data_IF_913817140519
#
_entry.id   IF_913817140519
#
_cell.length_a   1.000
_cell.length_b   1.000
_cell.length_c   1.000
_cell.angle_alpha   90.00
_cell.angle_beta   90.00
_cell.angle_gamma   90.00
#
_symmetry.space_group_name_H-M   'P 1'
#
loop_
_entity.id
_entity.type
_entity.pdbx_description
1 polymer ?
#
# COMPACT_ATOMS: atom_id res chain seq x y z
N UNK A 1 31.01 72.03 -13.67
CA UNK A 1 30.09 72.43 -13.15
C UNK A 1 29.47 71.52 -12.08
N UNK A 2 29.75 71.61 -10.81
CA UNK A 2 28.83 71.57 -9.58
C UNK A 2 27.89 70.71 -9.82
N UNK A 3 27.94 69.64 -8.42
CA UNK A 3 28.00 69.88 -6.57
C UNK A 3 26.75 69.29 -7.03
N UNK A 4 26.41 68.36 -5.59
CA UNK A 4 26.98 68.11 -4.55
C UNK A 4 25.70 66.82 -3.62
N UNK A 5 25.77 65.61 -3.07
CA UNK A 5 26.28 65.39 -2.25
C UNK A 5 25.41 65.20 -1.03
N UNK A 6 24.67 64.14 -0.57
CA UNK A 6 24.94 63.18 0.84
C UNK A 6 23.89 62.52 1.12
N UNK A 7 24.26 60.93 1.74
CA UNK A 7 23.52 60.25 3.00
C UNK A 7 24.46 60.41 4.33
N UNK A 8 24.30 59.89 5.60
CA UNK A 8 23.12 59.73 6.16
C UNK A 8 23.54 60.04 8.06
N UNK A 9 22.84 59.48 8.65
CA UNK A 9 22.59 58.87 9.50
C UNK A 9 23.69 59.80 10.97
N UNK A 10 23.33 60.20 12.32
CA UNK A 10 23.79 60.41 13.67
C UNK A 10 22.47 60.66 14.17
N UNK A 11 22.36 59.60 15.57
CA UNK A 11 23.26 59.75 16.90
C UNK A 11 22.77 60.72 17.51
N UNK A 12 22.07 60.06 18.86
CA UNK A 12 21.94 60.09 20.41
C UNK A 12 22.43 61.24 21.16
N UNK A 13 22.09 61.60 22.49
CA UNK A 13 22.69 61.84 23.73
C UNK A 13 22.52 63.06 24.79
N UNK A 14 22.05 62.92 25.85
CA UNK A 14 22.69 63.69 27.41
C UNK A 14 21.93 65.20 27.03
N UNK A 15 21.71 66.13 28.10
CA UNK A 15 21.75 65.74 29.61
C UNK A 15 21.28 67.33 30.20
N UNK A 16 20.67 67.56 31.01
CA UNK A 16 20.86 68.19 32.31
C UNK A 16 20.32 69.97 32.30
N UNK A 17 19.66 70.25 33.94
CA UNK A 17 19.38 71.81 34.54
C UNK A 17 17.87 71.57 34.91
N UNK A 18 17.26 72.33 36.07
CA UNK A 18 17.96 72.71 37.22
C UNK A 18 16.72 72.00 37.87
N UNK A 19 17.20 71.46 39.11
CA UNK A 19 16.35 72.05 40.40
C UNK A 19 15.04 72.27 41.25
N UNK A 20 15.11 71.36 42.29
CA UNK A 20 14.43 71.96 43.40
C UNK A 20 13.70 70.65 44.10
N UNK A 21 14.47 70.05 45.14
CA UNK A 21 14.26 70.23 46.55
C UNK A 21 13.21 69.14 47.28
N UNK A 22 13.23 68.10 48.58
CA UNK A 22 13.11 67.22 48.72
C UNK A 22 11.84 67.54 50.19
N UNK A 23 10.93 66.62 50.44
CA UNK A 23 11.50 66.09 51.78
C UNK A 23 10.68 64.68 51.69
N UNK A 24 11.57 63.38 52.47
CA UNK A 24 10.60 61.91 53.18
C UNK A 24 10.33 62.61 54.71
N UNK A 25 9.68 61.44 55.35
CA UNK A 25 9.33 60.08 55.06
C UNK A 25 8.17 59.41 55.96
N UNK A 26 7.54 58.67 55.69
CA UNK A 26 7.11 57.72 56.55
C UNK A 26 5.42 56.83 56.31
N UNK A 27 5.28 55.37 56.85
CA UNK A 27 4.03 54.78 56.74
C UNK A 27 3.36 54.66 58.41
N UNK A 28 2.56 53.93 58.75
CA UNK A 28 1.16 53.06 58.12
C UNK A 28 0.15 53.35 58.95
N UNK A 29 -0.78 52.50 58.95
CA UNK A 29 -1.11 51.51 59.63
C UNK A 29 -2.17 50.43 59.02
N UNK A 30 -2.37 49.51 59.80
CA UNK A 30 -3.33 47.90 59.54
C UNK A 30 -5.12 48.56 59.64
N UNK A 31 -5.95 47.25 59.40
CA UNK A 31 -7.16 46.74 59.79
C UNK A 31 -7.37 45.13 59.95
N UNK A 32 -7.36 44.93 61.19
CA UNK A 32 -7.76 43.45 60.88
C UNK A 32 -9.65 43.38 61.11
N UNK A 33 -10.66 42.39 60.41
CA UNK A 33 -11.21 41.73 61.61
C UNK A 33 -12.40 40.64 60.70
N UNK A 34 -11.85 39.61 60.77
CA UNK A 34 -12.69 38.40 60.62
C UNK A 34 -14.34 38.40 59.51
N UNK A 35 -14.34 36.99 58.77
CA UNK A 35 -15.34 35.95 59.33
C UNK A 35 -15.11 35.22 58.42
N UNK A 36 -15.04 33.52 58.58
CA UNK A 36 -15.12 32.36 58.07
C UNK A 36 -15.87 32.25 57.06
N UNK A 37 -15.37 31.69 55.54
CA UNK A 37 -16.15 30.51 54.73
C UNK A 37 -14.91 29.58 54.02
N UNK A 38 -14.45 28.32 54.66
CA UNK A 38 -14.07 27.10 53.95
C UNK A 38 -13.58 27.33 51.53
N UNK A 39 -12.25 27.01 52.24
CA UNK A 39 -11.26 26.73 51.37
C UNK A 39 -11.74 25.22 50.78
N UNK A 40 -12.61 25.30 49.48
CA UNK A 40 -12.57 24.37 48.58
C UNK A 40 -11.64 23.98 47.17
N UNK A 41 -10.81 23.51 47.27
CA UNK A 41 -9.91 23.09 46.19
C UNK A 41 -9.78 23.61 44.83
N UNK A 42 -9.10 24.42 44.38
CA UNK A 42 -9.16 24.66 43.00
C UNK A 42 -8.65 23.42 41.75
N UNK A 43 -8.17 21.99 42.66
CA UNK A 43 -7.59 20.91 41.47
C UNK A 43 -9.16 20.42 40.95
N UNK A 44 -9.89 20.60 41.43
CA UNK A 44 -11.47 19.84 41.03
C UNK A 44 -11.97 20.30 39.39
N UNK A 45 -11.87 21.49 39.26
CA UNK A 45 -12.12 21.91 37.69
C UNK A 45 -10.97 21.77 36.61
N UNK A 46 -9.89 21.62 36.88
CA UNK A 46 -8.58 21.55 35.88
C UNK A 46 -8.22 19.64 35.76
N UNK A 47 -9.16 19.30 36.75
CA UNK A 47 -9.29 17.51 36.41
C UNK A 47 -10.63 17.42 35.48
N UNK A 48 -11.68 17.96 35.65
CA UNK A 48 -13.03 17.65 35.01
C UNK A 48 -13.04 18.45 33.31
N UNK A 49 -12.41 19.20 33.20
CA UNK A 49 -11.65 19.31 31.68
C UNK A 49 -10.64 18.64 30.85
N UNK A 50 -9.81 17.52 31.83
CA UNK A 50 -8.67 16.71 31.44
C UNK A 50 -9.79 15.50 31.22
N UNK A 51 -10.16 15.20 32.34
CA UNK A 51 -11.22 14.02 32.43
C UNK A 51 -12.20 14.14 30.95
N UNK A 52 -13.33 15.20 30.80
CA UNK A 52 -14.05 15.55 29.39
C UNK A 52 -13.03 15.23 28.18
N UNK A 53 -11.90 15.74 28.07
CA UNK A 53 -11.06 16.06 26.97
C UNK A 53 -10.42 14.04 26.77
N UNK A 54 -10.14 13.21 27.75
CA UNK A 54 -9.97 12.19 27.59
C UNK A 54 -11.09 11.17 27.56
N UNK A 55 -12.24 11.40 28.28
CA UNK A 55 -13.44 10.85 27.40
C UNK A 55 -13.97 11.39 26.07
N UNK A 56 -13.41 12.27 25.63
CA UNK A 56 -13.78 12.16 24.06
C UNK A 56 -12.87 12.21 23.61
N UNK A 57 -11.24 12.00 23.61
CA UNK A 57 -10.80 11.36 22.72
C UNK A 57 -11.09 9.66 22.96
N UNK A 58 -11.39 8.95 24.52
CA UNK A 58 -11.98 7.57 24.35
C UNK A 58 -12.74 7.13 23.48
N UNK A 59 -13.89 8.25 23.47
CA UNK A 59 -15.31 8.08 22.47
C UNK A 59 -14.74 8.43 21.36
N UNK A 60 -13.98 9.10 20.93
CA UNK A 60 -13.41 9.32 19.69
C UNK A 60 -12.97 7.78 19.01
N UNK A 61 -11.85 7.40 19.90
CA UNK A 61 -10.97 5.90 19.33
C UNK A 61 -12.06 4.66 19.64
N UNK A 62 -12.79 4.65 20.62
CA UNK A 62 -13.83 3.55 20.75
C UNK A 62 -14.74 3.72 19.41
N UNK A 63 -15.61 4.96 18.86
CA UNK A 63 -16.31 4.84 17.44
C UNK A 63 -15.32 5.02 16.57
N UNK A 64 -14.10 5.26 16.13
CA UNK A 64 -13.29 4.58 15.37
C UNK A 64 -12.95 2.79 15.18
N UNK A 65 -12.71 2.16 16.73
CA UNK A 65 -12.47 1.09 16.81
C UNK A 65 -13.88 0.17 16.33
N UNK A 66 -14.93 0.76 16.52
CA UNK A 66 -16.39 0.29 16.84
C UNK A 66 -16.62 0.19 14.84
N UNK A 67 -16.07 1.33 14.25
CA UNK A 67 -16.36 1.65 12.66
C UNK A 67 -15.43 1.19 11.98
N UNK A 68 -14.25 0.21 12.51
CA UNK A 68 -13.31 0.16 11.68
C UNK A 68 -12.97 -1.81 11.95
N UNK A 69 -14.05 -1.95 12.94
CA UNK A 69 -14.20 -3.49 13.34
C UNK A 69 -15.93 -3.68 12.59
N UNK A 70 -16.70 -2.64 12.34
CA UNK A 70 -17.89 -2.93 11.99
C UNK A 70 -17.48 -2.94 9.89
N UNK A 71 -15.97 -2.31 9.42
CA UNK A 71 -15.73 -2.17 8.19
C UNK A 71 -15.28 -3.46 7.87
N UNK A 72 -14.11 -4.24 8.69
CA UNK A 72 -13.53 -4.64 8.49
C UNK A 72 -14.58 -5.97 8.75
N UNK A 73 -15.64 -6.35 9.44
CA UNK A 73 -16.17 -7.33 9.28
C UNK A 73 -17.29 -7.13 7.81
N UNK A 74 -17.84 -5.79 6.90
CA UNK A 74 -18.62 -5.76 5.93
C UNK A 74 -17.56 -6.33 4.53
N UNK A 75 -16.26 -6.22 4.93
CA UNK A 75 -15.25 -6.56 3.75
C UNK A 75 -14.21 -7.96 3.68
N UNK A 76 -14.22 -8.28 5.12
CA UNK A 76 -13.87 -9.90 5.18
C UNK A 76 -14.52 -11.04 4.30
N UNK A 77 -13.47 -11.41 3.65
CA UNK A 77 -14.60 -12.92 3.28
C UNK A 77 -15.20 -14.05 4.12
N UNK A 78 -16.10 -14.48 3.95
CA UNK A 78 -16.47 -15.60 4.45
C UNK A 78 -16.25 -17.13 4.52
N UNK A 79 -15.24 -16.97 3.26
CA UNK A 79 -14.37 -18.18 2.80
C UNK A 79 -13.05 -18.56 4.35
N UNK A 80 -13.63 -19.41 4.21
CA UNK A 80 -12.45 -20.21 5.47
C UNK A 80 -11.52 -21.42 4.44
N UNK A 81 -10.78 -21.41 5.03
CA UNK A 81 -9.49 -22.42 4.37
C UNK A 81 -9.53 -23.70 4.71
N UNK A 82 -10.07 -24.44 3.97
CA UNK A 82 -9.88 -26.15 4.60
C UNK A 82 -8.70 -26.07 4.78
N UNK A 83 -7.54 -26.06 5.92
CA UNK A 83 -6.88 -26.36 6.61
C UNK A 83 -6.02 -27.71 5.92
N UNK A 84 -6.95 -28.88 5.42
CA UNK A 84 -6.11 -30.02 5.24
C UNK A 84 -6.25 -29.65 3.59
N UNK A 85 -7.17 -29.50 2.69
CA UNK A 85 -7.14 -29.00 0.76
C UNK A 85 -5.82 -27.99 0.90
N UNK A 86 -5.88 -27.19 1.69
CA UNK A 86 -4.47 -26.25 2.11
C UNK A 86 -3.22 -27.04 2.31
N UNK A 87 -3.13 -28.04 3.23
CA UNK A 87 -1.91 -28.51 2.81
C UNK A 87 -1.44 -29.76 2.31
N UNK A 88 -2.62 -30.09 1.60
CA UNK A 88 -2.97 -31.19 0.26
C UNK A 88 -2.35 -30.48 -0.72
N UNK A 89 -2.92 -29.50 -1.10
CA UNK A 89 -2.46 -28.83 -2.20
C UNK A 89 -1.16 -27.70 -2.70
N UNK A 90 -0.30 -27.38 -0.88
CA UNK A 90 0.30 -26.61 -1.01
C UNK A 90 1.11 -26.86 0.21
N UNK A 91 1.12 -27.93 0.96
CA UNK A 91 2.44 -28.19 1.90
C UNK A 91 2.94 -29.36 1.37
N UNK A 92 4.00 -29.51 0.69
CA UNK A 92 5.05 -30.87 0.69
C UNK A 92 6.22 -30.28 1.68
N UNK A 93 7.14 -31.33 2.16
CA UNK A 93 7.76 -31.43 3.10
C UNK A 93 8.93 -31.25 3.33
N UNK A 94 9.73 -29.83 2.70
CA UNK A 94 10.40 -28.59 3.23
C UNK A 94 9.40 -27.05 3.36
N UNK A 95 8.54 -27.26 4.52
CA UNK A 95 8.59 -25.81 5.22
C UNK A 95 8.67 -24.06 4.40
N UNK A 96 8.22 -24.58 3.52
CA UNK A 96 7.76 -23.02 2.56
C UNK A 96 6.64 -22.91 1.55
N UNK A 97 5.91 -23.87 1.90
CA UNK A 97 4.62 -23.92 0.22
C UNK A 97 3.95 -22.99 0.75
N UNK A 98 3.78 -21.72 -0.17
CA UNK A 98 3.16 -20.81 0.37
C UNK A 98 2.01 -20.65 -0.68
N UNK A 99 0.88 -20.32 -0.14
CA UNK A 99 -0.53 -20.25 -0.55
C UNK A 99 -0.86 -18.79 -1.28
N UNK A 100 -1.21 -18.41 -2.05
CA UNK A 100 -1.47 -17.63 -2.63
C UNK A 100 -2.84 -16.73 -2.19
N UNK A 101 -2.41 -15.27 -1.59
CA UNK A 101 -3.42 -14.54 -1.08
C UNK A 101 -4.71 -14.79 -1.70
N UNK A 102 -5.74 -14.81 -0.87
CA UNK A 102 -7.05 -14.43 -1.44
C UNK A 102 -7.08 -15.64 -3.24
N UNK A 103 -6.19 -16.84 -2.59
CA UNK A 103 -6.79 -17.52 -3.80
C UNK A 103 -7.99 -18.24 -4.32
N UNK A 104 -9.12 -18.41 -3.14
CA UNK A 104 -10.05 -18.82 -3.23
C UNK A 104 -11.32 -17.25 -3.84
N UNK A 105 -10.82 -16.28 -4.07
CA UNK A 105 -12.05 -15.11 -4.06
C UNK A 105 -11.61 -14.49 -5.30
N UNK A 106 -10.06 -15.18 -5.36
CA UNK A 106 -9.58 -15.01 -6.99
C UNK A 106 -10.39 -15.69 -8.07
N UNK A 107 -10.67 -16.74 -7.54
CA UNK A 107 -11.02 -17.99 -8.47
C UNK A 107 -12.60 -17.98 -8.76
N UNK A 108 -12.85 -17.64 -7.19
CA UNK A 108 -14.21 -16.71 -7.79
C UNK A 108 -14.73 -15.34 -9.02
N UNK A 109 -13.63 -14.84 -8.68
CA UNK A 109 -13.95 -13.44 -9.69
C UNK A 109 -13.74 -13.53 -11.01
N UNK A 110 -13.00 -14.82 -11.58
CA UNK A 110 -13.28 -15.39 -12.90
C UNK A 110 -14.07 -16.57 -13.37
N UNK A 111 -14.96 -17.25 -11.64
CA UNK A 111 -15.63 -18.67 -12.29
C UNK A 111 -16.77 -18.50 -13.63
N UNK A 112 -17.53 -16.97 -13.56
CA UNK A 112 -18.50 -16.88 -14.19
C UNK A 112 -18.04 -15.95 -15.58
N UNK A 113 -16.78 -16.14 -15.83
CA UNK A 113 -15.88 -15.89 -17.51
C UNK A 113 -15.64 -17.03 -18.04
N UNK A 114 -15.87 -17.26 -19.28
CA UNK A 114 -15.61 -18.19 -20.01
C UNK A 114 -14.06 -17.72 -20.22
N UNK A 115 -13.10 -18.35 -20.03
CA UNK A 115 -11.65 -17.91 -19.62
C UNK A 115 -10.43 -18.16 -20.54
N UNK A 116 -10.86 -18.10 -21.91
CA UNK A 116 -10.03 -18.65 -23.07
C UNK A 116 -8.71 -18.00 -22.97
N UNK A 117 -8.48 -16.99 -22.52
CA UNK A 117 -7.09 -15.81 -22.27
C UNK A 117 -7.28 -15.70 -20.83
N UNK A 118 -5.86 -15.84 -20.16
CA UNK A 118 -5.66 -14.48 -19.22
C UNK A 118 -4.54 -14.32 -19.06
N UNK A 119 -4.44 -13.48 -18.54
CA UNK A 119 -3.07 -12.75 -18.11
C UNK A 119 -2.82 -12.05 -16.66
N UNK A 120 -1.53 -12.88 -16.19
CA UNK A 120 -1.05 -12.83 -14.95
C UNK A 120 0.17 -11.84 -14.54
N UNK A 121 -0.33 -10.53 -14.50
CA UNK A 121 0.95 -9.34 -14.62
C UNK A 121 1.78 -9.19 -13.20
N UNK A 122 1.96 -10.51 -12.22
CA UNK A 122 2.95 -10.54 -11.35
C UNK A 122 2.93 -12.12 -11.02
N UNK A 123 2.96 -12.82 -12.13
CA UNK A 123 3.30 -14.39 -12.01
C UNK A 123 3.80 -14.94 -10.79
N UNK A 124 5.26 -14.25 -9.73
CA UNK A 124 5.22 -14.67 -9.15
C UNK A 124 5.74 -15.99 -8.64
N UNK A 125 5.70 -17.16 -8.16
CA UNK A 125 5.75 -18.34 -8.46
C UNK A 125 4.44 -19.34 -8.62
N UNK A 126 3.82 -18.84 -9.78
CA UNK A 126 2.76 -19.26 -10.79
C UNK A 126 1.55 -19.78 -10.05
N UNK A 127 1.63 -19.42 -8.35
CA UNK A 127 0.53 -20.26 -7.35
C UNK A 127 -0.84 -19.87 -7.52
N UNK A 128 -1.22 -18.37 -8.05
CA UNK A 128 -2.27 -17.56 -8.67
C UNK A 128 -2.68 -18.59 -10.36
N UNK A 129 -1.62 -18.34 -11.14
CA UNK A 129 -1.84 -18.76 -12.32
C UNK A 129 -2.35 -20.47 -12.81
N UNK A 130 -1.28 -21.31 -11.68
CA UNK A 130 -1.37 -22.42 -11.66
C UNK A 130 -3.05 -22.63 -11.07
N UNK A 131 -3.57 -21.88 -10.21
CA UNK A 131 -5.07 -22.44 -9.86
C UNK A 131 -5.80 -22.12 -11.05
N UNK A 132 -5.92 -21.01 -11.67
CA UNK A 132 -6.93 -20.45 -12.47
C UNK A 132 -6.50 -21.38 -13.59
N UNK A 133 -5.42 -21.94 -13.95
CA UNK A 133 -5.15 -22.98 -15.40
C UNK A 133 -6.45 -24.15 -15.14
N UNK A 134 -6.07 -25.08 -13.75
CA UNK A 134 -6.74 -26.03 -13.59
C UNK A 134 -8.51 -25.74 -13.16
N UNK A 135 -8.29 -24.81 -12.76
CA UNK A 135 -10.21 -23.92 -12.74
C UNK A 135 -10.75 -23.95 -14.23
N UNK A 136 -9.91 -23.47 -15.33
CA UNK A 136 -10.28 -23.35 -16.50
C UNK A 136 -9.42 -23.95 -17.50
N UNK A 137 -10.22 -25.07 -17.69
CA UNK A 137 -9.02 -25.95 -18.90
C UNK A 137 -9.88 -25.73 -20.27
N UNK A 138 -11.19 -24.85 -20.77
CA UNK A 138 -10.97 -24.40 -21.38
C UNK A 138 -10.23 -22.85 -22.16
N UNK A 139 -8.88 -23.01 -21.30
CA UNK A 139 -8.21 -21.50 -21.51
C UNK A 139 -7.15 -22.00 -22.82
N UNK A 140 -6.90 -21.48 -23.64
CA UNK A 140 -6.11 -21.05 -24.85
C UNK A 140 -4.98 -20.66 -24.09
N UNK A 141 -4.71 -19.68 -24.20
CA UNK A 141 -3.85 -18.44 -23.47
C UNK A 141 -3.31 -18.18 -22.32
N UNK A 142 -2.22 -18.41 -21.84
CA UNK A 142 -1.77 -17.95 -20.43
C UNK A 142 -0.62 -17.27 -21.09
N UNK A 143 -0.42 -15.77 -20.55
CA UNK A 143 0.33 -15.22 -20.73
C UNK A 143 0.93 -14.64 -18.78
N UNK A 144 1.97 -15.20 -18.52
CA UNK A 144 2.73 -14.32 -17.15
C UNK A 144 3.95 -13.64 -17.31
N UNK A 145 4.09 -12.51 -16.66
CA UNK A 145 5.04 -11.39 -16.47
C UNK A 145 5.25 -11.18 -14.81
N UNK A 146 6.77 -11.47 -14.70
CA UNK A 146 7.58 -10.89 -13.34
C UNK A 146 8.64 -10.29 -13.93
N UNK A 147 9.54 -9.14 -13.20
CA UNK A 147 10.66 -8.89 -13.10
C UNK A 147 11.53 -9.56 -12.69
N UNK A 148 11.33 -10.13 -11.88
CA UNK A 148 12.18 -11.17 -10.91
C UNK A 148 12.84 -12.24 -11.89
N UNK A 149 13.96 -12.82 -12.20
CA UNK A 149 14.45 -13.89 -12.53
C UNK A 149 14.29 -14.99 -11.62
N UNK A 150 14.33 -15.26 -9.75
CA UNK A 150 14.23 -16.33 -9.56
C UNK A 150 12.71 -16.67 -9.39
N UNK A 151 11.91 -15.64 -9.43
CA UNK A 151 10.57 -16.35 -9.45
C UNK A 151 10.00 -16.45 -10.28
N UNK A 152 10.53 -15.30 -12.00
CA UNK A 152 9.80 -16.49 -13.15
C UNK A 152 10.18 -18.07 -13.66
N UNK A 153 11.85 -18.17 -13.10
CA UNK A 153 11.91 -19.86 -13.05
C UNK A 153 11.26 -20.46 -12.05
N UNK A 154 11.07 -20.21 -11.21
CA UNK A 154 9.80 -21.24 -10.30
C UNK A 154 8.52 -21.32 -11.12
N UNK A 155 8.10 -20.23 -11.74
CA UNK A 155 6.76 -20.00 -11.92
C UNK A 155 7.04 -21.20 -13.44
N UNK A 156 8.03 -20.70 -14.12
CA UNK A 156 8.28 -22.10 -15.11
C UNK A 156 7.86 -23.18 -14.39
N UNK A 157 8.90 -23.70 -13.96
CA UNK A 157 9.34 -25.33 -13.27
C UNK A 157 7.65 -25.87 -12.86
N UNK A 158 7.20 -24.94 -11.83
CA UNK A 158 5.77 -25.16 -11.61
C UNK A 158 4.37 -25.06 -12.65
N UNK A 159 4.50 -23.93 -14.11
CA UNK A 159 3.46 -24.59 -14.80
C UNK A 159 3.70 -25.67 -15.37
N UNK A 160 4.61 -25.99 -15.55
CA UNK A 160 5.28 -27.30 -16.78
C UNK A 160 5.03 -28.32 -15.77
N UNK A 161 4.86 -28.58 -14.28
CA UNK A 161 4.41 -29.86 -13.49
C UNK A 161 3.50 -29.71 -13.47
N UNK A 162 2.79 -28.77 -13.54
CA UNK A 162 1.02 -28.86 -13.33
C UNK A 162 0.48 -29.50 -14.60
N UNK A 163 1.12 -28.71 -16.13
CA UNK A 163 0.70 -29.03 -17.21
C UNK A 163 0.72 -30.56 -17.47
N UNK A 164 2.20 -31.28 -16.79
CA UNK A 164 2.39 -32.53 -17.30
C UNK A 164 1.37 -33.81 -15.86
N UNK A 165 1.15 -33.07 -14.77
CA UNK A 165 0.36 -34.09 -13.92
C UNK A 165 -1.38 -34.20 -14.63
N UNK A 166 -1.85 -33.18 -14.75
CA UNK A 166 -3.17 -33.39 -14.99
C UNK A 166 -3.53 -33.65 -16.12
N UNK A 167 -3.98 -35.16 -16.05
CA UNK A 167 -5.01 -35.87 -17.48
C UNK A 167 -5.79 -34.98 -18.49
N UNK A 168 -6.35 -33.76 -17.88
CA UNK A 168 -6.86 -32.56 -18.34
C UNK A 168 -5.98 -32.07 -19.79
N UNK A 169 -5.02 -31.85 -19.49
CA UNK A 169 -4.13 -31.54 -20.28
C UNK A 169 -3.77 -31.75 -21.20
N UNK A 170 -3.61 -33.13 -21.14
CA UNK A 170 -3.10 -34.26 -22.36
C UNK A 170 -2.79 -33.73 -23.52
N UNK A 171 -4.19 -33.15 -23.68
CA UNK A 171 -4.74 -32.92 -25.51
C UNK A 171 -5.02 -31.40 -25.44
N UNK A 172 -4.48 -30.14 -24.21
CA UNK A 172 -4.73 -29.07 -24.25
C UNK A 172 -3.98 -28.31 -25.35
N UNK A 173 -4.83 -27.30 -26.02
CA UNK A 173 -4.05 -26.48 -26.68
C UNK A 173 -3.51 -25.40 -26.02
N UNK A 174 -3.58 -25.26 -25.03
CA UNK A 174 -3.01 -24.15 -23.86
C UNK A 174 -1.63 -23.96 -24.24
N UNK A 175 -1.63 -22.50 -24.76
CA UNK A 175 -0.49 -21.68 -24.96
C UNK A 175 0.34 -21.23 -23.88
N UNK A 176 1.50 -21.40 -23.55
CA UNK A 176 1.61 -20.78 -22.09
C UNK A 176 3.07 -19.92 -22.49
N UNK A 177 2.87 -18.87 -22.10
CA UNK A 177 3.83 -17.88 -22.48
C UNK A 177 3.91 -17.19 -20.93
N UNK A 178 5.46 -16.75 -20.22
CA UNK A 178 6.20 -15.61 -19.46
C UNK A 178 7.44 -15.15 -19.89
N UNK A 179 6.84 -13.85 -19.71
CA UNK A 179 8.04 -13.12 -19.63
C UNK A 179 8.85 -12.45 -18.08
N UNK A 180 10.33 -12.28 -18.89
CA UNK A 180 11.07 -11.49 -17.86
C UNK A 180 10.71 -9.38 -17.92
N UNK A 181 9.47 -9.19 -18.28
CA UNK A 181 9.41 -8.01 -18.28
C UNK A 181 8.19 -7.05 -17.71
N UNK A 182 8.47 -5.95 -17.27
CA UNK A 182 7.41 -5.11 -15.78
C UNK A 182 5.69 -5.16 -16.58
N UNK A 183 4.60 -5.61 -15.84
CA UNK A 183 3.10 -5.15 -16.25
C UNK A 183 3.05 -3.98 -17.05
N UNK A 184 3.43 -3.21 -16.84
CA UNK A 184 3.65 -1.87 -18.12
C UNK A 184 3.83 -2.37 -18.92
N UNK A 185 4.31 -3.07 -19.84
CA UNK A 185 4.67 -3.94 -21.03
C UNK A 185 3.74 -4.35 -21.49
N UNK A 186 2.05 -4.71 -20.79
CA UNK A 186 1.32 -5.60 -21.20
C UNK A 186 0.72 -5.61 -22.78
N UNK A 187 0.47 -4.65 -23.06
CA UNK A 187 0.11 -4.17 -24.21
C UNK A 187 0.79 -5.02 -25.42
N UNK A 188 2.34 -4.41 -25.02
CA UNK A 188 3.11 -4.53 -26.17
C UNK A 188 3.56 -6.21 -26.11
N UNK A 189 3.61 -6.81 -25.11
CA UNK A 189 3.69 -8.13 -25.01
C UNK A 189 2.02 -9.29 -25.60
N UNK A 190 1.07 -8.38 -25.42
CA UNK A 190 0.13 -8.66 -25.99
C UNK A 190 0.27 -8.71 -27.57
N UNK A 191 0.25 -7.85 -28.00
CA UNK A 191 0.59 -7.32 -30.04
C UNK A 191 1.86 -8.81 -30.05
N UNK A 192 2.81 -8.97 -29.42
CA UNK A 192 4.02 -9.67 -29.43
C UNK A 192 3.47 -11.27 -29.86
N UNK A 193 2.70 -11.63 -28.86
CA UNK A 193 1.86 -13.02 -29.08
C UNK A 193 1.34 -13.51 -30.19
N UNK A 194 -0.04 -13.15 -30.06
CA UNK A 194 -1.15 -12.65 -30.81
C UNK A 194 -1.61 -11.33 -31.09
N UNK A 195 -1.68 -10.28 -31.88
CA UNK A 195 -2.41 -9.02 -32.29
C UNK A 195 -4.16 -9.33 -31.98
N UNK A 196 -4.19 -10.40 -32.24
CA UNK A 196 -5.70 -10.57 -32.08
C UNK A 196 -6.00 -10.86 -30.84
N UNK A 197 -5.09 -11.31 -29.80
CA UNK A 197 -5.21 -10.56 -28.38
C UNK A 197 -5.60 -9.06 -28.08
N UNK A 198 -4.83 -8.21 -28.87
CA UNK A 198 -5.11 -6.79 -28.51
C UNK A 198 -6.42 -6.04 -28.77
N UNK A 199 -7.06 -7.01 -30.27
CA UNK A 199 -8.25 -6.64 -30.94
C UNK A 199 -9.24 -7.07 -30.30
N UNK A 200 -9.36 -8.09 -30.05
CA UNK A 200 -10.80 -9.05 -29.29
C UNK A 200 -10.56 -8.58 -27.75
N UNK A 201 -9.17 -8.49 -27.03
CA UNK A 201 -8.80 -8.38 -25.95
C UNK A 201 -8.95 -9.77 -25.04
N UNK A 202 -8.48 -9.50 -23.82
CA UNK A 202 -8.27 -10.64 -23.10
C UNK A 202 -9.10 -11.00 -22.10
N UNK A 203 -10.06 -12.48 -21.61
CA UNK A 203 -11.36 -12.57 -20.64
C UNK A 203 -10.80 -12.30 -19.23
N UNK A 204 -9.24 -12.50 -19.06
CA UNK A 204 -9.16 -11.97 -17.51
C UNK A 204 -7.46 -11.70 -17.34
N UNK A 205 -7.45 -10.69 -16.44
CA UNK A 205 -5.95 -10.00 -16.10
C UNK A 205 -5.98 -10.03 -14.28
N UNK A 206 -5.04 -10.78 -14.14
CA UNK A 206 -4.83 -10.23 -12.58
C UNK A 206 -3.79 -9.56 -12.08
N UNK A 207 -3.55 -8.82 -10.92
CA UNK A 207 -2.52 -7.94 -10.44
C UNK A 207 -2.34 -8.64 -9.04
N UNK A 208 -1.47 -9.18 -8.51
CA UNK A 208 -1.31 -9.09 -7.18
C UNK A 208 0.39 -8.96 -6.66
N UNK A 209 -0.06 -7.22 -6.05
CA UNK A 209 0.90 -6.11 -6.01
C UNK A 209 1.89 -6.56 -4.74
N UNK A 210 3.05 -6.20 -5.08
CA UNK A 210 3.95 -6.10 -3.50
C UNK A 210 5.26 -7.12 -3.43
N UNK A 211 5.73 -7.63 -3.08
CA UNK A 211 6.92 -8.62 -3.05
C UNK A 211 6.73 -10.08 -3.17
N UNK A 212 7.11 -11.17 -3.58
CA UNK A 212 7.43 -12.43 -3.71
C UNK A 212 7.94 -12.81 -2.80
N UNK A 213 7.52 -14.02 -1.34
CA UNK A 213 8.52 -14.95 -0.64
C UNK A 213 9.59 -14.85 -0.77
N UNK A 214 10.30 -15.45 -2.28
CA UNK A 214 11.78 -15.57 -2.35
C UNK A 214 12.53 -14.18 -2.36
N UNK A 215 11.96 -12.63 -2.63
CA UNK A 215 12.52 -11.08 -2.34
C UNK A 215 12.64 -11.58 -0.90
N UNK A 216 11.37 -11.24 -0.40
CA UNK A 216 11.88 -11.51 1.57
C UNK A 216 12.22 -12.25 1.85
N UNK A 217 12.37 -13.22 1.83
CA UNK A 217 13.08 -14.37 2.16
C UNK A 217 14.84 -14.09 2.17
N UNK A 218 15.15 -13.68 0.68
CA UNK A 218 16.71 -13.44 0.52
C UNK A 218 17.09 -12.32 1.13
N UNK A 219 18.20 -12.97 1.89
CA UNK A 219 18.53 -11.08 2.70
C UNK A 219 19.30 -10.94 2.07
N UNK A 220 20.22 -11.06 0.78
CA UNK A 220 21.03 -10.63 0.22
C UNK A 220 19.86 -9.52 -1.12
N UNK A 221 18.68 -9.56 -0.92
CA UNK A 221 17.75 -9.41 -1.41
C UNK A 221 17.28 -7.42 -0.43
N UNK A 222 17.73 -7.65 0.30
CA UNK A 222 17.50 -6.19 0.97
C UNK A 222 16.45 -5.84 1.68
N UNK A 223 15.13 -6.61 1.03
CA UNK A 223 13.53 -6.51 1.02
C UNK A 223 13.35 -6.36 2.98
N UNK A 224 13.81 -7.23 3.26
CA UNK A 224 13.50 -7.68 4.91
C UNK A 224 14.16 -6.72 6.21
N UNK A 225 13.13 -6.00 6.78
CA UNK A 225 13.23 -5.69 7.65
C UNK A 225 13.98 -6.09 9.31
N UNK A 226 14.03 -7.65 9.33
CA UNK A 226 14.59 -8.45 10.29
C UNK A 226 15.69 -9.05 10.08
N UNK A 227 15.89 -9.76 8.32
CA UNK A 227 17.13 -10.06 8.25
C UNK A 227 18.04 -9.14 7.54
N UNK A 228 19.25 -9.27 7.81
CA UNK A 228 20.92 -7.96 8.14
C UNK A 228 20.92 -8.21 6.14
N UNK A 229 21.42 -7.71 5.03
CA UNK A 229 21.54 -7.87 3.92
C UNK A 229 22.02 -6.52 3.02
N UNK A 230 22.26 -6.15 2.14
CA UNK A 230 22.83 -4.82 1.58
C UNK A 230 21.21 -4.13 1.26
N UNK A 231 21.64 -2.75 1.33
CA UNK A 231 20.45 -2.00 0.62
C UNK A 231 20.04 -1.86 -0.51
N UNK A 232 19.62 -3.26 -0.86
CA UNK A 232 19.55 -3.12 -2.70
C UNK A 232 17.51 -2.80 -2.95
N UNK A 233 16.88 -3.51 -2.80
CA UNK A 233 15.56 -3.42 -2.72
C UNK A 233 14.95 -3.46 -4.24
N UNK A 234 15.73 -3.79 -5.37
CA UNK A 234 15.40 -3.83 -6.55
C UNK A 234 15.17 -4.94 -6.73
N UNK A 235 13.36 -4.98 -7.22
CA UNK A 235 12.84 -6.35 -7.57
C UNK A 235 13.13 -7.18 -8.73
N UNK A 236 13.59 -6.02 -9.97
CA UNK A 236 14.85 -6.62 -11.03
C UNK A 236 16.13 -6.38 -10.54
N UNK A 237 17.24 -6.91 -10.54
CA UNK A 237 18.15 -7.28 -10.31
C UNK A 237 19.16 -6.27 -11.51
N UNK A 238 18.44 -6.27 -12.19
CA UNK A 238 19.36 -5.54 -13.57
C UNK A 238 18.61 -3.90 -13.65
N UNK A 239 17.91 -3.63 -12.92
CA UNK A 239 17.66 -2.21 -12.39
C UNK A 239 18.56 -1.52 -12.02
N UNK A 240 18.67 -0.40 -12.41
CA UNK A 240 20.29 0.69 -11.54
C UNK A 240 20.27 1.22 -10.67
N UNK A 241 19.09 1.88 -10.09
CA UNK A 241 18.33 2.45 -8.29
C UNK A 241 18.61 1.41 -7.54
N UNK A 242 19.50 1.58 -6.56
CA UNK A 242 19.46 0.88 -5.25
C UNK A 242 18.37 2.09 -3.99
N UNK A 243 18.19 1.06 -2.97
CA UNK A 243 17.94 1.86 -1.62
C UNK A 243 19.24 2.23 -1.16
N UNK A 244 20.30 1.82 -1.58
CA UNK A 244 21.70 2.65 -0.77
C UNK A 244 21.49 3.99 -1.42
N UNK A 245 21.69 4.19 -2.60
CA UNK A 245 21.63 5.23 -3.55
C UNK A 245 20.90 6.28 -3.43
N UNK A 246 19.70 5.88 -3.23
CA UNK A 246 18.75 7.38 -2.41
C UNK A 246 18.79 7.04 -1.01
N UNK A 247 19.73 6.75 -0.40
CA UNK A 247 19.81 6.81 1.17
C UNK A 247 21.49 8.11 1.18
N UNK A 248 22.57 7.94 0.08
CA UNK A 248 22.97 7.96 0.30
C UNK A 248 23.82 9.42 -0.72
N UNK A 249 22.62 9.61 -1.78
CA UNK A 249 23.02 10.36 -2.75
C UNK A 249 22.24 10.92 -2.91
N UNK A 250 20.76 10.67 -2.97
CA UNK A 250 19.17 11.89 -3.09
C UNK A 250 19.62 12.70 -2.52
N UNK A 251 19.05 14.43 -2.94
CA UNK A 251 18.39 15.03 -1.76
C UNK A 251 18.34 15.15 -0.78
N UNK A 252 18.13 15.53 0.60
CA UNK A 252 17.57 15.02 1.64
C UNK A 252 16.09 15.47 1.92
N UNK A 253 15.81 16.63 1.27
CA UNK A 253 13.92 16.80 0.95
C UNK A 253 13.68 16.05 -0.22
N UNK A 254 14.08 15.25 -0.74
CA UNK A 254 13.45 13.93 -1.86
C UNK A 254 13.34 12.83 -1.01
N UNK A 255 14.56 12.46 -0.15
CA UNK A 255 14.79 11.22 1.02
C UNK A 255 13.10 11.61 2.21
N UNK A 256 13.05 12.86 2.16
CA UNK A 256 12.00 13.41 3.20
C UNK A 256 11.01 12.90 2.80
N UNK A 257 10.62 13.73 1.58
CA UNK A 257 9.57 13.12 0.69
C UNK A 257 9.24 11.96 0.11
N UNK A 258 9.97 11.57 -0.22
CA UNK A 258 9.44 9.50 -0.23
C UNK A 258 8.90 8.71 1.35
N UNK A 259 9.89 9.18 2.45
CA UNK A 259 9.66 8.94 3.69
C UNK A 259 7.84 9.35 3.88
N UNK A 260 8.15 10.17 3.66
CA UNK A 260 6.35 10.92 3.98
C UNK A 260 5.20 10.34 3.33
N UNK A 261 5.34 10.44 1.86
CA UNK A 261 4.47 10.06 0.62
C UNK A 261 4.26 9.18 0.44
N UNK A 262 5.29 7.87 0.39
CA UNK A 262 5.68 6.54 -0.34
C UNK A 262 5.31 5.93 1.14
N UNK A 263 6.41 5.99 2.63
CA UNK A 263 6.17 6.01 3.75
C UNK A 263 4.93 5.90 4.93
N UNK A 264 4.15 7.04 4.55
CA UNK A 264 2.70 7.52 5.43
C UNK A 264 3.40 7.74 6.44
N UNK A 265 5.05 7.84 7.03
CA UNK A 265 5.56 8.13 8.28
C UNK A 265 5.39 9.45 8.93
N UNK A 266 4.89 9.49 10.24
CA UNK A 266 4.71 10.86 10.91
C UNK A 266 6.26 11.64 11.10
N UNK A 267 7.54 10.86 11.10
CA UNK A 267 9.10 11.26 11.67
C UNK A 267 9.17 11.43 10.82
N UNK A 268 8.77 11.62 9.28
CA UNK A 268 9.75 11.30 8.16
C UNK A 268 11.16 12.68 8.52
N UNK A 269 10.80 13.80 8.75
CA UNK A 269 11.33 15.04 8.99
C UNK A 269 12.50 14.29 10.11
N UNK A 270 12.32 14.07 11.12
CA UNK A 270 13.36 13.55 12.02
C UNK A 270 14.54 12.68 11.38
N UNK A 271 13.73 11.51 10.62
CA UNK A 271 14.34 10.36 9.79
C UNK A 271 15.48 10.88 8.85
N UNK A 272 14.80 12.15 7.92
CA UNK A 272 15.44 13.10 7.22
C UNK A 272 16.88 13.32 7.36
N UNK A 273 16.57 14.15 8.82
CA UNK A 273 17.95 14.81 9.27
C UNK A 273 18.54 13.34 9.75
N UNK A 274 18.48 12.69 10.38
CA UNK A 274 19.25 11.65 10.22
C UNK A 274 20.06 10.94 9.80
N UNK A 275 19.46 10.90 8.55
CA UNK A 275 19.90 9.84 7.24
C UNK A 275 21.01 10.99 6.80
N UNK A 276 20.63 12.13 6.91
CA UNK A 276 21.55 12.71 5.78
C UNK A 276 22.64 13.30 6.85
N UNK A 277 22.55 13.22 7.90
CA UNK A 277 24.16 13.05 9.39
C UNK A 277 24.72 12.08 8.99
N UNK A 278 23.77 11.18 8.99
CA UNK A 278 24.93 9.49 8.58
C UNK A 278 25.14 9.70 7.91
N UNK A 279 24.93 10.54 6.70
CA UNK A 279 26.12 10.76 5.56
C UNK A 279 27.46 11.14 5.52
N UNK A 280 27.51 12.06 6.57
CA UNK A 280 28.39 12.77 7.47
C UNK A 280 29.89 11.80 7.72
N UNK A 281 29.46 10.26 8.35
CA UNK A 281 30.25 9.57 8.81
C UNK A 281 30.31 8.49 8.28
N UNK A 282 30.17 8.33 6.21
CA UNK A 282 30.38 7.62 5.59
C UNK A 282 28.99 7.09 5.32
N UNK A 283 27.94 7.48 5.91
CA UNK A 283 26.58 7.04 4.95
C UNK A 283 25.80 5.49 5.29
N UNK A 284 24.74 4.87 4.66
CA UNK A 284 24.59 3.78 4.94
C UNK A 284 24.42 2.53 4.10
N UNK A 285 24.92 1.87 4.38
CA UNK A 285 25.37 0.72 3.42
C UNK A 285 24.79 -1.08 3.71
N UNK A 286 23.78 -1.25 4.68
CA UNK A 286 23.24 -2.29 5.20
C UNK A 286 21.52 -2.13 5.90
N UNK A 287 21.03 -2.88 5.39
CA UNK A 287 19.78 -3.01 6.05
C UNK A 287 19.64 -2.77 7.57
N UNK A 288 20.22 -3.48 7.92
CA UNK A 288 21.35 -3.59 9.54
C UNK A 288 21.26 -1.99 10.05
N UNK A 289 21.95 -1.34 9.28
CA UNK A 289 22.30 0.10 9.94
C UNK A 289 21.40 1.06 9.78
N UNK A 290 20.55 0.97 8.57
CA UNK A 290 19.20 1.78 8.44
C UNK A 290 18.53 1.41 9.53
N UNK A 291 18.19 0.05 10.18
CA UNK A 291 17.31 -0.91 11.39
C UNK A 291 17.75 0.22 12.27
N UNK A 292 19.11 0.12 12.54
CA UNK A 292 19.91 0.41 13.72
C UNK A 292 19.64 2.06 13.75
N UNK A 293 19.97 2.96 12.80
CA UNK A 293 19.48 4.53 13.20
C UNK A 293 18.02 4.22 12.93
N UNK A 294 16.99 3.61 13.05
CA UNK A 294 15.52 4.15 13.21
C UNK A 294 15.07 3.35 14.54
N UNK A 295 15.72 2.49 14.66
CA UNK A 295 15.91 2.17 16.63
C UNK A 295 15.87 3.39 17.30
N UNK A 296 17.32 3.96 17.14
CA UNK A 296 18.18 5.55 17.68
C UNK A 296 16.95 6.30 17.66
N UNK A 297 16.35 5.92 17.10
CA UNK A 297 15.33 7.74 16.20
C UNK A 297 14.00 7.18 16.52
N UNK A 298 13.43 6.00 17.10
CA UNK A 298 12.15 5.79 17.78
C UNK A 298 11.97 5.69 19.33
N UNK A 299 12.71 6.12 20.05
CA UNK A 299 12.94 6.02 21.10
C UNK A 299 12.08 6.90 22.44
N UNK A 300 11.38 7.82 21.98
CA UNK A 300 10.42 8.33 22.59
C UNK A 300 8.98 8.48 22.01
N UNK A 301 8.59 7.45 22.84
CA UNK A 301 6.59 6.44 23.32
C UNK A 301 5.94 5.61 22.62
N UNK A 302 6.70 4.74 22.16
CA UNK A 302 6.03 3.43 21.69
C UNK A 302 6.56 2.09 21.54
N UNK A 303 7.12 1.84 22.44
CA UNK A 303 8.09 0.72 22.75
C UNK A 303 8.63 -0.35 21.37
N UNK A 304 8.95 -1.84 21.69
CA UNK A 304 9.07 -2.68 20.19
C UNK A 304 8.48 -2.69 18.98
N UNK A 305 7.48 -2.46 19.36
CA UNK A 305 6.37 -2.38 18.38
C UNK A 305 5.80 -0.57 17.25
N UNK A 306 7.07 -0.04 18.23
CA UNK A 306 7.04 1.26 17.61
C UNK A 306 7.77 1.25 16.64
N UNK A 307 9.44 0.95 16.59
CA UNK A 307 10.34 1.09 15.97
C UNK A 307 9.93 0.13 14.63
N UNK A 308 9.79 -1.36 14.69
CA UNK A 308 9.51 -2.32 13.81
C UNK A 308 8.15 -1.70 12.80
N UNK A 309 6.92 -1.23 13.15
CA UNK A 309 6.09 0.21 12.00
C UNK A 309 7.25 0.74 11.68
N UNK A 310 7.72 1.85 12.23
CA UNK A 310 8.49 2.93 11.36
C UNK A 310 9.26 2.30 10.46
N UNK A 311 10.11 1.03 10.80
CA UNK A 311 11.24 0.65 9.90
C UNK A 311 10.16 -0.27 8.62
N UNK A 312 9.12 -0.58 9.18
CA UNK A 312 8.37 -1.46 8.06
C UNK A 312 7.45 -0.04 7.00
N UNK A 313 7.50 1.48 7.19
CA UNK A 313 6.87 2.53 6.58
C UNK A 313 8.40 3.20 5.67
N UNK A 314 9.26 2.76 6.52
CA UNK A 314 10.92 3.26 5.78
C UNK A 314 11.20 2.21 4.73
N UNK A 315 11.11 1.17 4.69
CA UNK A 315 11.36 -0.06 3.94
C UNK A 315 10.21 -0.12 3.12
N UNK A 316 9.10 0.37 2.89
CA UNK A 316 8.09 0.64 2.15
C UNK A 316 8.09 1.76 1.14
N UNK A 317 8.36 2.99 1.82
CA UNK A 317 8.84 4.30 1.00
C UNK A 317 10.09 3.88 0.39
N UNK A 318 11.48 3.13 0.49
CA UNK A 318 12.70 2.60 -0.40
C UNK A 318 12.08 2.06 -1.39
N UNK A 319 11.59 1.03 -0.69
CA UNK A 319 10.89 0.00 -2.00
C UNK A 319 9.99 0.44 -3.15
N UNK A 320 8.87 1.89 -2.81
CA UNK A 320 8.22 2.54 -3.73
C UNK A 320 8.73 3.03 -4.41
N UNK A 321 9.90 3.72 -4.29
CA UNK A 321 10.85 4.75 -4.72
C UNK A 321 11.64 3.87 -5.58
N UNK A 322 12.57 3.29 -5.78
CA UNK A 322 13.61 1.99 -6.18
C UNK A 322 12.79 1.61 -7.39
N UNK A 323 11.34 0.94 -7.25
CA UNK A 323 10.72 0.54 -8.53
C UNK A 323 9.98 0.96 -9.12
N UNK A 324 9.92 1.92 -9.18
CA UNK A 324 8.64 3.58 -9.15
C UNK A 324 7.55 2.81 -9.41
N UNK A 325 6.88 2.35 -8.23
CA UNK A 325 6.06 1.02 -8.01
C UNK A 325 4.28 1.23 -8.03
N UNK A 326 4.19 2.94 -7.41
CA UNK A 326 2.83 3.48 -7.72
C UNK A 326 2.49 4.26 -9.39
N UNK A 327 3.80 4.75 -9.83
CA UNK A 327 3.51 5.38 -11.01
C UNK A 327 3.26 4.55 -11.87
N UNK A 328 4.42 3.06 -11.99
CA UNK A 328 3.86 1.97 -12.57
C UNK A 328 2.43 1.29 -12.51
N UNK A 329 1.81 1.11 -11.33
CA UNK A 329 0.83 0.71 -11.50
C UNK A 329 -0.56 1.33 -11.76
N UNK A 330 -0.20 2.98 -11.69
CA UNK A 330 -1.39 3.67 -12.22
C UNK A 330 -1.59 3.51 -13.79
N UNK A 331 -0.41 3.88 -14.43
CA UNK A 331 -0.40 3.33 -15.86
C UNK A 331 -1.03 2.09 -16.37
N UNK A 332 -0.36 1.24 -15.76
CA UNK A 332 -0.88 -0.31 -15.63
C UNK A 332 -2.18 -0.86 -15.83
N UNK A 333 -2.90 -0.35 -14.88
CA UNK A 333 -4.04 -0.47 -14.39
C UNK A 333 -5.18 0.02 -15.55
N UNK A 334 -4.77 1.30 -16.61
CA UNK A 334 -5.98 1.70 -17.42
C UNK A 334 -5.39 0.61 -18.74
N UNK A 335 -3.84 0.23 -18.70
CA UNK A 335 -3.58 -0.45 -20.17
C UNK A 335 -3.75 -1.84 -20.05
N UNK A 336 -3.85 -2.30 -18.62
CA UNK A 336 -4.69 -3.77 -19.10
C UNK A 336 -5.90 -3.65 -18.88
N UNK A 337 -7.29 -2.74 -18.33
CA UNK A 337 -8.37 -2.46 -18.92
C UNK A 337 -9.07 -2.29 -20.05
N UNK A 338 -8.21 -1.55 -21.15
CA UNK A 338 -8.01 -1.18 -22.46
C UNK A 338 -8.19 -2.80 -23.22
N UNK A 339 -7.23 -3.67 -22.35
CA UNK A 339 -6.67 -4.84 -23.37
C UNK A 339 -7.84 -5.82 -22.85
N UNK A 340 -8.87 -6.03 -22.22
CA UNK A 340 -9.78 -6.84 -21.71
C UNK A 340 -11.01 -6.49 -22.88
N UNK A 341 -11.19 -8.17 -23.15
CA UNK A 341 -12.50 -7.98 -23.76
C UNK A 341 -13.79 -7.76 -23.28
N UNK A 342 -14.51 -7.39 -24.14
CA UNK A 342 -16.08 -6.67 -23.46
C UNK A 342 -16.68 -8.23 -22.73
N UNK A 343 -16.95 -8.13 -21.44
CA UNK A 343 -17.33 -8.46 -20.23
C UNK A 343 -16.38 -9.15 -19.63
N UNK A 344 -14.96 -9.13 -20.03
CA UNK A 344 -14.02 -9.44 -19.11
C UNK A 344 -13.32 -8.79 -18.14
N UNK A 345 -12.64 -9.43 -16.94
CA UNK A 345 -11.99 -8.88 -15.44
C UNK A 345 -10.90 -8.58 -15.54
N UNK A 346 -10.46 -7.24 -14.55
CA UNK A 346 -9.22 -7.31 -13.94
C UNK A 346 -9.35 -7.37 -12.77
N UNK A 347 -9.05 -8.03 -12.23
CA UNK A 347 -8.79 -8.28 -10.48
C UNK A 347 -7.51 -8.09 -10.33
N UNK A 348 -6.80 -6.42 -8.40
CA UNK A 348 -5.96 -6.12 -8.49
C UNK A 348 -6.46 -6.93 -6.48
N UNK A 349 -5.14 -7.52 -5.99
CA UNK A 349 -4.57 -7.33 -5.22
C UNK A 349 -3.78 -6.46 -4.64
N UNK A 350 -3.96 -5.79 -3.64
CA UNK A 350 -2.84 -4.72 -2.80
C UNK A 350 -2.97 -5.02 -1.31
N UNK A 351 -1.69 -4.13 -0.81
CA UNK A 351 -1.31 -4.96 0.09
C UNK A 351 -1.06 -3.60 1.35
N UNK A 352 -1.45 -1.91 0.41
CA UNK A 352 -1.22 -1.17 1.41
C UNK A 352 -1.97 -0.09 0.94
N UNK A 353 -2.36 0.64 1.82
CA UNK A 353 -3.23 2.39 1.70
C UNK A 353 -2.75 3.22 0.13
N UNK A 354 -2.15 3.21 -0.01
CA UNK A 354 -1.26 3.67 -1.39
C UNK A 354 -1.96 2.88 -2.79
N UNK A 355 -1.43 1.65 -2.81
CA UNK A 355 -1.99 0.68 -3.86
C UNK A 355 -3.24 0.91 -4.32
N UNK A 356 -4.13 0.26 -3.06
CA UNK A 356 -5.61 0.35 -2.93
C UNK A 356 -6.27 1.58 -3.13
N UNK A 357 -5.36 2.51 -3.08
CA UNK A 357 -5.96 4.13 -2.82
C UNK A 357 -6.16 4.35 -4.54
N UNK A 358 -4.97 3.82 -5.25
CA UNK A 358 -4.94 4.24 -6.79
C UNK A 358 -5.74 3.30 -7.43
N UNK A 359 -5.55 2.08 -6.97
CA UNK A 359 -6.72 1.32 -8.02
C UNK A 359 -8.45 1.87 -7.49
N UNK A 360 -8.62 1.91 -6.75
CA UNK A 360 -9.91 2.65 -6.50
C UNK A 360 -10.26 3.53 -7.37
N UNK A 361 -9.44 4.46 -7.20
CA UNK A 361 -9.53 5.80 -8.06
C UNK A 361 -9.19 5.56 -9.86
N UNK A 362 -8.58 5.02 -9.93
CA UNK A 362 -8.14 4.49 -11.51
C UNK A 362 -9.44 3.61 -12.15
N UNK A 363 -9.86 2.59 -11.18
CA UNK A 363 -11.37 2.06 -11.31
C UNK A 363 -12.28 2.99 -11.21
N UNK A 364 -13.03 4.19 -10.71
CA UNK A 364 -13.70 5.45 -10.99
C UNK A 364 -13.43 5.86 -12.22
N UNK A 365 -12.38 6.23 -12.34
CA UNK A 365 -12.07 7.40 -13.25
C UNK A 365 -12.35 6.69 -14.61
N UNK A 366 -12.31 4.88 -14.96
CA UNK A 366 -12.40 4.25 -15.96
C UNK A 366 -13.80 4.08 -16.13
N UNK A 367 -14.56 3.55 -15.11
CA UNK A 367 -15.96 3.54 -15.55
C UNK A 367 -17.00 5.21 -15.98
N UNK A 368 -16.72 6.02 -15.32
CA UNK A 368 -16.39 7.50 -15.63
C UNK A 368 -16.43 7.92 -17.03
N UNK A 369 -15.60 7.21 -17.55
CA UNK A 369 -15.41 8.27 -19.20
C UNK A 369 -13.88 9.04 -19.22
N UNK A 370 -13.43 8.99 -18.14
CA UNK A 370 -11.95 10.33 -17.49
C UNK A 370 -12.75 11.33 -17.00
N UNK A 371 -13.61 11.67 -16.69
CA UNK A 371 -14.11 12.65 -16.19
C UNK A 371 -14.57 12.64 -14.77
N UNK A 372 -13.91 12.85 -14.17
CA UNK A 372 -14.23 12.91 -12.72
C UNK A 372 -15.17 13.48 -12.16
N UNK A 373 -15.80 14.28 -12.71
CA UNK A 373 -16.15 15.84 -12.25
C UNK A 373 -17.80 15.71 -12.54
N UNK A 374 -18.38 14.44 -13.08
CA UNK A 374 -19.85 15.06 -13.38
C UNK A 374 -20.59 14.05 -14.02
N UNK A 375 -20.28 12.25 -13.65
CA UNK A 375 -21.08 11.19 -14.02
C UNK A 375 -21.85 10.86 -12.27
N UNK A 376 -22.99 10.88 -12.66
CA UNK A 376 -23.68 9.65 -12.11
C UNK A 376 -23.89 8.32 -11.92
N UNK A 377 -22.82 8.08 -11.34
CA UNK A 377 -22.75 6.39 -11.05
C UNK A 377 -23.49 5.91 -10.26
N UNK A 378 -24.70 5.13 -10.97
CA UNK A 378 -25.42 4.66 -9.79
C UNK A 378 -25.01 3.28 -8.67
N UNK A 379 -25.55 3.31 -7.55
CA UNK A 379 -25.38 2.70 -6.43
C UNK A 379 -26.37 1.81 -6.35
N UNK A 380 -26.03 0.98 -7.24
CA UNK A 380 -26.93 -0.36 -7.06
C UNK A 380 -26.70 -1.45 -5.96
N UNK A 381 -27.37 -1.38 -4.95
CA UNK A 381 -27.14 -2.96 -4.18
C UNK A 381 -27.71 -3.94 -5.21
N UNK A 382 -27.02 -4.69 -5.45
CA UNK A 382 -27.54 -6.10 -6.52
C UNK A 382 -28.43 -6.70 -5.44
N UNK A 383 -29.71 -6.35 -6.52
CA UNK A 383 -31.08 -7.01 -6.13
C UNK A 383 -32.07 -7.38 -7.04
N UNK A 384 -31.67 -8.69 -7.24
CA UNK A 384 -31.90 -9.84 -8.22
C UNK A 384 -31.84 -9.22 -9.64
N UNK A 385 -31.34 -9.67 -9.88
CA UNK A 385 -30.98 -9.93 -11.48
C UNK A 385 -32.15 -11.38 -11.72
N UNK A 386 -32.83 -10.49 -13.14
CA UNK A 386 -34.00 -11.61 -13.55
C UNK A 386 -33.61 -12.52 -14.29
N UNK A 387 -31.70 -13.03 -14.43
CA UNK A 387 -31.46 -14.02 -15.05
C UNK A 387 -30.62 -14.68 -14.11
N UNK A 388 -30.93 -15.34 -13.08
CA UNK A 388 -31.37 -16.69 -12.55
C UNK A 388 -29.67 -17.14 -12.03
N UNK A 389 -28.03 -16.85 -11.80
CA UNK A 389 -27.79 -16.91 -11.17
C UNK A 389 -26.73 -15.26 -10.50
N UNK A 390 -27.11 -15.15 -9.13
CA UNK A 390 -26.57 -14.52 -8.43
C UNK A 390 -24.78 -14.94 -8.14
N UNK A 391 -23.90 -14.28 -8.23
CA UNK A 391 -22.37 -14.54 -7.87
C UNK A 391 -22.63 -14.19 -6.82
N UNK A 392 -22.17 -14.91 -5.65
CA UNK A 392 -22.66 -14.68 -4.30
C UNK A 392 -21.36 -14.12 -3.37
N UNK A 393 -20.54 -14.01 -4.14
CA UNK A 393 -19.12 -13.09 -3.60
C UNK A 393 -19.31 -11.83 -4.08
N UNK A 394 -19.97 -10.71 -5.04
CA UNK A 394 -20.67 -9.65 -5.47
C UNK A 394 -21.33 -9.41 -4.41
N UNK A 395 -21.12 -8.14 -3.44
CA UNK A 395 -21.82 -7.60 -2.50
C UNK A 395 -22.29 -6.37 -3.08
N UNK A 396 -21.86 -5.90 -3.59
CA UNK A 396 -22.11 -4.10 -3.83
C UNK A 396 -21.26 -3.57 -5.05
N UNK A 397 -21.99 -3.72 -6.24
CA UNK A 397 -21.56 -2.98 -7.24
C UNK A 397 -21.53 -1.34 -7.74
N UNK A 398 -20.77 -1.03 -8.81
CA UNK A 398 -20.60 0.62 -9.15
C UNK A 398 -21.04 0.21 -10.59
N UNK A 399 -21.98 0.81 -11.13
CA UNK A 399 -22.05 0.74 -12.90
C UNK A 399 -21.18 1.97 -13.45
N UNK A 400 -20.92 2.10 -14.75
CA UNK A 400 -20.85 3.26 -15.32
C UNK A 400 -20.74 3.27 -17.01
N UNK A 401 -20.13 3.89 -17.91
CA UNK A 401 -20.51 3.67 -18.92
C UNK A 401 -19.14 2.36 -19.04
N UNK A 402 -18.11 2.38 -19.35
CA UNK A 402 -17.15 1.79 -20.26
C UNK A 402 -16.88 0.31 -18.94
N UNK A 403 -17.76 0.34 -17.99
CA UNK A 403 -17.78 -0.95 -17.12
C UNK A 403 -18.18 -0.72 -15.82
N UNK A 404 -17.95 -1.95 -15.05
CA UNK A 404 -19.36 -2.14 -13.86
C UNK A 404 -17.52 -2.56 -12.76
N UNK A 405 -17.71 -1.98 -11.37
CA UNK A 405 -16.61 -2.43 -10.62
C UNK A 405 -17.65 -3.55 -9.47
N UNK A 406 -17.28 -4.52 -9.58
CA UNK A 406 -17.83 -5.79 -9.04
C UNK A 406 -17.51 -5.52 -7.43
N UNK A 407 -16.78 -4.49 -7.25
CA UNK A 407 -16.03 -5.05 -5.46
C UNK A 407 -16.22 -3.37 -5.05
N UNK A 408 -17.14 -2.37 -4.74
CA UNK A 408 -17.49 -1.37 -4.08
C UNK A 408 -16.52 -1.12 -2.97
N UNK A 409 -16.36 -2.30 -2.01
CA UNK A 409 -15.55 -1.85 -1.20
C UNK A 409 -14.47 -3.45 -1.14
N UNK A 410 -13.35 -3.14 -0.99
CA UNK A 410 -12.42 -4.06 -1.51
C UNK A 410 -12.45 -5.82 -0.60
N UNK A 411 -12.13 -6.60 -1.09
CA UNK A 411 -12.42 -8.06 -0.54
C UNK A 411 -11.10 -7.91 0.29
N UNK A 412 -11.37 -8.62 1.92
CA UNK A 412 -9.99 -9.04 2.47
C UNK A 412 -10.11 -10.15 2.85
N UNK A 413 -8.84 -10.62 3.46
CA UNK A 413 -8.89 -12.31 4.02
C UNK A 413 -9.71 -12.49 5.09
N UNK A 414 -10.17 -13.79 5.32
CA UNK A 414 -11.13 -14.44 6.28
C UNK A 414 -9.43 -14.47 7.35
N UNK A 415 -10.23 -14.51 8.81
CA UNK A 415 -9.48 -14.89 9.92
C UNK A 415 -8.57 -15.87 10.02
N UNK A 416 -9.43 -16.58 9.67
CA UNK A 416 -8.75 -18.39 9.28
C UNK A 416 -7.10 -18.07 8.53
N UNK A 417 -7.11 -17.31 7.12
CA UNK A 417 -6.33 -17.26 6.63
C UNK A 417 -5.17 -16.27 6.82
N UNK A 418 -5.83 -15.19 7.96
CA UNK A 418 -4.68 -14.32 8.58
C UNK A 418 -3.86 -15.07 9.32
N UNK A 419 -4.16 -15.99 9.89
CA UNK A 419 -3.46 -16.79 10.93
C UNK A 419 -2.73 -18.07 10.20
N UNK A 420 -3.16 -18.23 9.00
CA UNK A 420 -2.14 -19.12 8.06
C UNK A 420 -1.05 -18.68 7.74
N UNK A 421 -1.78 -17.12 7.00
CA UNK A 421 -0.51 -16.54 6.45
C UNK A 421 -0.15 -15.19 6.64
N UNK A 422 0.13 -14.83 7.44
CA UNK A 422 0.45 -13.43 7.98
C UNK A 422 0.48 -12.60 6.69
N UNK A 423 0.97 -12.56 5.50
CA UNK A 423 1.06 -11.72 4.89
C UNK A 423 0.11 -11.11 3.75
N UNK A 424 -1.54 -12.23 3.83
CA UNK A 424 -2.98 -12.15 3.39
C UNK A 424 -2.91 -10.86 4.83
N UNK A 425 -2.89 -10.47 5.46
CA UNK A 425 -3.32 -10.03 6.63
C UNK A 425 -3.73 -8.24 6.09
N UNK A 426 -2.80 -7.59 5.07
CA UNK A 426 -3.16 -5.92 4.79
C UNK A 426 -4.08 -6.08 3.33
N UNK A 427 -4.02 -7.37 2.67
CA UNK A 427 -4.17 -7.76 1.13
C UNK A 427 -5.58 -7.24 1.16
N UNK A 428 -6.38 -6.08 -0.16
CA UNK A 428 -7.28 -6.22 -0.65
C UNK A 428 -7.70 -6.35 -1.95
N UNK A 429 -8.58 -7.00 -2.42
CA UNK A 429 -8.89 -7.51 -3.65
C UNK A 429 -10.38 -6.29 -4.24
N UNK A 430 -9.87 -6.19 -5.32
CA UNK A 430 -10.91 -5.04 -6.13
C UNK A 430 -11.08 -6.04 -7.25
N UNK A 431 -12.31 -5.98 -8.06
CA UNK A 431 -11.90 -6.78 -9.61
C UNK A 431 -13.66 -5.25 -10.02
N UNK A 432 -13.09 -4.88 -11.48
CA UNK A 432 -13.73 -4.30 -12.35
C UNK A 432 -14.06 -5.17 -13.68
N UNK A 433 -15.10 -5.24 -14.25
CA UNK A 433 -15.32 -5.78 -15.44
C UNK A 433 -15.44 -4.89 -16.35
N UNK A 434 -15.17 -5.12 -17.58
CA UNK A 434 -15.12 -4.25 -19.02
C UNK A 434 -16.94 -4.24 -19.33
N UNK A 435 -17.75 -3.11 -19.80
CA UNK A 435 -18.71 -3.18 -20.50
C UNK A 435 -18.86 -4.41 -21.22
N UNK A 436 -19.98 -4.84 -21.92
CA UNK A 436 -19.89 -5.81 -22.72
C UNK A 436 -20.62 -4.96 -23.95
#
# INVERSE_FOLDING_TARGET
MAAAIARPLIRRLLWHFLTTVAPHPTAPPQFKLHANKDFATSATRARRNKTRSNEITSSVAEKKNSRTSMLNRRTRSDKDIDEESFLKLYGNDNNSAHVPVLLGEVLDAFSSVHLRSFVDCTLGAAGHSCAIIVAHPEMQAHIGFDVDPVAHRMAQDRINAVLKNESSFTDSQLKVHTYLKNFKDVKSVLCEVDKRLLTSGVDGILMDLGMSSMQVNDAQRGFSVLKRGPLDMRMDPKATLKAEDILNSWPADEVGRILRDYGEESNWHFLQNKIASARLTGGLHSTGQLVDLIQKSTFRTKGRQGWIKTATRVFQALRIAVNDELRTLEGSIYSCFDSLAPGGRLAVISFHSLEDRIVKHAFLRVINGGDVASSRAEEEKCSQNEDGERELWVKQIIQGRDGTILTKRPITPSQGEEMLNTRSRSAKLRVIQKAR
#
